data_IF_790509210016
#
_entry.id   IF_790509210016
#
_cell.length_a   1.000
_cell.length_b   1.000
_cell.length_c   1.000
_cell.angle_alpha   90.00
_cell.angle_beta   90.00
_cell.angle_gamma   90.00
#
_symmetry.space_group_name_H-M   'P 1'
#
loop_
_entity.id
_entity.type
_entity.pdbx_description
1 polymer ?
#
# COMPACT_ATOMS: atom_id res chain seq x y z
N UNK A 1 3.87 -0.19 21.23
CA UNK A 1 3.76 -0.17 19.94
C UNK A 1 5.24 -0.51 19.31
N UNK A 2 5.12 -1.90 18.65
CA UNK A 2 6.45 -2.87 17.91
C UNK A 2 6.04 -2.51 16.83
N UNK A 3 7.25 -2.51 16.25
CA UNK A 3 7.27 -2.44 14.83
C UNK A 3 7.46 -4.36 14.55
N UNK A 4 6.68 -4.45 13.22
CA UNK A 4 6.66 -5.71 12.40
C UNK A 4 7.39 -5.80 11.14
N UNK A 5 7.37 -4.38 10.51
CA UNK A 5 7.48 -4.40 8.94
C UNK A 5 7.50 -2.97 8.67
N UNK A 6 8.78 -2.82 8.29
CA UNK A 6 8.74 -1.59 7.47
C UNK A 6 10.38 -1.06 7.85
N UNK A 7 10.82 0.21 7.34
CA UNK A 7 11.82 0.91 8.10
C UNK A 7 11.51 2.39 7.60
N UNK A 8 12.09 2.99 8.18
CA UNK A 8 12.38 4.87 7.57
C UNK A 8 10.62 5.39 7.41
N UNK A 9 11.13 5.77 5.59
CA UNK A 9 9.84 6.21 5.17
C UNK A 9 8.82 5.44 4.22
N UNK A 10 8.93 4.52 4.43
CA UNK A 10 8.29 3.06 3.52
C UNK A 10 7.10 3.01 4.41
N UNK A 11 5.87 2.00 4.05
CA UNK A 11 4.83 1.48 4.67
C UNK A 11 5.43 0.81 5.83
N UNK A 12 4.69 0.94 6.47
CA UNK A 12 5.32 0.05 8.08
C UNK A 12 3.93 -0.30 8.68
N UNK A 13 3.87 -1.30 9.52
CA UNK A 13 2.84 -2.32 10.14
C UNK A 13 4.05 -2.50 11.91
N UNK A 14 3.01 -1.59 12.40
CA UNK A 14 2.73 -1.41 13.96
C UNK A 14 1.91 -2.48 14.51
N UNK A 15 2.60 -2.82 15.68
CA UNK A 15 1.28 -3.25 17.07
C UNK A 15 0.65 -2.69 17.82
N UNK A 16 -0.77 -1.78 18.13
CA UNK A 16 -0.87 -1.03 19.01
C UNK A 16 -2.09 -1.91 19.71
N UNK A 17 -2.31 -2.27 21.16
CA UNK A 17 -2.47 -2.97 22.30
C UNK A 17 -2.54 -4.07 21.43
N UNK A 18 -3.85 -4.41 20.67
CA UNK A 18 -4.06 -5.44 19.79
C UNK A 18 -4.76 -5.50 18.50
N UNK A 19 -4.22 -5.13 17.83
CA UNK A 19 -4.72 -4.35 16.74
C UNK A 19 -3.25 -3.74 15.45
N UNK A 20 -3.16 -4.30 14.59
CA UNK A 20 -1.90 -4.68 13.36
C UNK A 20 -2.04 -3.41 12.48
N UNK A 21 -1.61 -1.98 12.57
CA UNK A 21 -1.81 -1.05 11.86
C UNK A 21 -0.74 -0.83 10.90
N UNK A 22 -1.28 -0.88 9.42
CA UNK A 22 -0.26 -0.61 8.45
C UNK A 22 -0.98 1.21 8.16
N UNK A 23 0.42 1.20 8.60
CA UNK A 23 0.47 2.82 8.31
C UNK A 23 1.39 3.24 6.91
N UNK A 24 1.08 4.70 6.54
CA UNK A 24 1.48 5.11 5.00
C UNK A 24 1.84 6.48 4.44
N UNK A 25 3.18 7.12 5.08
CA UNK A 25 3.34 8.30 4.96
C UNK A 25 3.07 8.54 2.90
N UNK A 26 2.47 9.17 2.91
CA UNK A 26 1.98 10.05 1.57
C UNK A 26 2.35 11.80 0.98
N UNK A 27 3.09 11.90 0.25
CA UNK A 27 3.58 13.43 -0.35
C UNK A 27 2.50 13.62 -1.08
N UNK A 28 1.94 14.71 -1.27
CA UNK A 28 1.26 15.35 -2.50
C UNK A 28 2.61 16.11 -3.42
N UNK A 29 3.61 16.63 -2.26
CA UNK A 29 4.61 17.75 -2.90
C UNK A 29 4.06 18.92 -2.69
N UNK A 30 2.75 19.30 -1.88
CA UNK A 30 2.19 20.73 -1.12
C UNK A 30 2.32 20.35 0.14
N UNK A 31 1.92 18.88 0.31
CA UNK A 31 1.17 18.47 1.92
C UNK A 31 1.92 17.27 2.20
N UNK A 32 2.05 16.61 3.43
CA UNK A 32 2.20 15.43 3.90
C UNK A 32 1.59 14.96 4.51
N UNK A 33 0.58 13.30 4.35
CA UNK A 33 -0.30 13.39 5.44
C UNK A 33 0.22 11.82 5.70
N UNK A 34 0.00 11.38 6.95
CA UNK A 34 0.27 9.82 7.69
C UNK A 34 -1.36 9.26 7.46
N UNK A 35 -0.90 8.11 6.53
CA UNK A 35 -2.27 7.72 6.53
C UNK A 35 -2.42 5.92 7.23
N UNK A 36 -3.45 5.47 8.13
CA UNK A 36 -3.16 4.62 8.84
C UNK A 36 -4.42 3.50 9.16
N UNK A 37 -4.85 2.47 8.63
CA UNK A 37 -5.49 0.75 8.48
C UNK A 37 -5.15 0.39 9.61
N UNK A 38 -6.57 -0.37 9.75
CA UNK A 38 -6.28 -1.60 10.86
C UNK A 38 -6.54 -2.74 9.40
N UNK A 39 -5.35 -3.68 9.76
CA UNK A 39 -5.11 -4.88 9.25
C UNK A 39 -5.39 -6.12 9.86
N UNK A 40 -5.66 -7.12 9.27
CA UNK A 40 -5.34 -8.92 9.76
C UNK A 40 -4.08 -8.98 9.65
N UNK A 41 -3.83 -9.91 10.69
CA UNK A 41 -2.62 -11.01 10.19
C UNK A 41 -2.14 -11.46 9.58
N UNK A 42 -3.32 -11.71 8.50
CA UNK A 42 -3.25 -13.04 7.42
C UNK A 42 -2.86 -11.69 6.13
N UNK A 43 -3.15 -10.34 6.15
CA UNK A 43 -2.51 -9.37 5.86
C UNK A 43 -0.98 -8.85 5.77
N UNK A 44 -0.48 -9.15 6.94
CA UNK A 44 0.71 -8.97 7.77
C UNK A 44 1.45 -10.15 7.10
N UNK A 45 1.28 -11.48 7.20
CA UNK A 45 1.51 -12.80 6.76
C UNK A 45 2.06 -12.79 5.09
N UNK A 46 0.79 -12.34 4.29
CA UNK A 46 1.51 -12.28 2.85
C UNK A 46 2.21 -10.74 2.96
N UNK A 47 2.39 -9.50 3.40
CA UNK A 47 3.15 -8.80 3.43
C UNK A 47 4.67 -8.99 3.55
N UNK A 48 4.47 -9.87 4.51
CA UNK A 48 6.40 -10.50 5.08
C UNK A 48 6.65 -11.63 3.60
N UNK A 49 5.71 -12.20 3.17
CA UNK A 49 6.48 -13.70 2.74
C UNK A 49 6.37 -12.97 0.86
N UNK A 50 5.91 -12.09 0.60
CA UNK A 50 5.74 -11.82 -1.05
C UNK A 50 5.67 -10.21 -1.11
N UNK A 51 7.17 -10.21 -1.34
CA UNK A 51 7.74 -8.45 -1.76
C UNK A 51 6.66 -8.01 -2.88
N UNK A 52 6.28 -8.84 -3.90
CA UNK A 52 5.98 -7.97 -5.13
C UNK A 52 4.44 -7.50 -4.41
N UNK A 53 3.81 -8.35 -3.92
CA UNK A 53 2.67 -8.09 -3.50
C UNK A 53 2.27 -6.33 -2.44
N UNK A 54 3.64 -6.66 -1.31
CA UNK A 54 3.52 -5.74 -1.03
C UNK A 54 4.16 -4.63 -1.77
N UNK A 55 4.94 -4.48 -2.47
CA UNK A 55 5.74 -3.16 -3.16
C UNK A 55 4.22 -2.90 -4.40
N UNK A 56 3.12 -3.52 -5.01
CA UNK A 56 2.07 -3.57 -5.48
C UNK A 56 1.26 -2.26 -4.43
N UNK A 57 0.79 -2.85 -3.07
CA UNK A 57 0.03 -2.13 -2.10
C UNK A 57 0.26 -0.84 -1.88
N UNK A 58 1.93 -0.94 -2.07
CA UNK A 58 2.31 0.72 -1.40
C UNK A 58 1.75 1.39 -3.08
N UNK A 59 2.34 1.01 -4.02
CA UNK A 59 2.09 2.14 -4.88
C UNK A 59 0.50 2.61 -5.38
N UNK A 60 -0.37 1.38 -5.35
CA UNK A 60 -1.72 1.31 -5.36
C UNK A 60 -2.51 2.57 -4.37
N UNK A 61 -2.09 2.01 -3.02
CA UNK A 61 -2.80 2.13 -1.61
C UNK A 61 -1.82 4.45 -1.97
N UNK A 62 -0.45 4.53 -2.25
CA UNK A 62 -0.10 5.64 -2.04
C UNK A 62 -0.72 6.69 -3.18
N UNK A 63 -0.82 5.83 -4.40
CA UNK A 63 -1.96 6.85 -5.61
C UNK A 63 -3.16 7.11 -5.27
N UNK A 64 -4.09 6.00 -4.82
CA UNK A 64 -5.16 6.58 -3.86
C UNK A 64 -5.63 7.45 -3.42
N UNK A 65 -4.23 7.03 -1.35
CA UNK A 65 -4.30 8.54 -0.57
C UNK A 65 -4.43 10.16 -1.07
N UNK A 66 -3.38 10.26 -2.15
CA UNK A 66 -2.13 10.84 -2.61
C UNK A 66 -3.68 11.65 -3.53
N UNK A 67 -4.98 10.99 -4.21
CA UNK A 67 -6.23 11.84 -4.85
C UNK A 67 -7.01 11.81 -3.95
N UNK A 68 -7.23 11.43 -2.67
CA UNK A 68 -7.81 11.51 -1.76
C UNK A 68 -7.50 12.96 -1.10
N UNK A 69 -6.64 13.21 -1.03
CA UNK A 69 -5.95 15.00 -0.66
C UNK A 69 -6.48 15.36 -0.84
N UNK A 70 -6.77 15.81 -2.75
CA UNK A 70 -7.35 16.73 -3.50
C UNK A 70 -8.69 17.17 -2.98
N UNK A 71 -9.09 18.67 -2.45
CA UNK A 71 -10.18 18.81 -2.82
C UNK A 71 -11.55 18.72 -2.88
N UNK A 72 -12.73 17.96 -2.51
CA UNK A 72 -13.65 17.67 -3.35
C UNK A 72 -13.28 16.22 -3.79
N UNK A 73 -12.24 15.27 -3.23
CA UNK A 73 -12.31 13.87 -3.70
C UNK A 73 -12.63 13.36 -2.92
N UNK A 74 -13.21 12.18 -2.68
CA UNK A 74 -13.62 11.14 -1.48
C UNK A 74 -12.67 10.34 -0.72
N UNK A 75 -12.61 10.68 0.38
CA UNK A 75 -11.79 10.05 1.76
C UNK A 75 -11.71 8.65 1.46
N UNK A 76 -10.29 8.24 1.57
CA UNK A 76 -10.12 6.94 1.51
C UNK A 76 -10.54 6.16 3.00
N UNK A 77 -11.65 5.38 3.04
CA UNK A 77 -12.26 4.65 4.45
C UNK A 77 -11.79 3.36 4.85
N UNK A 78 -11.69 2.96 5.80
CA UNK A 78 -11.34 1.80 6.56
C UNK A 78 -11.90 0.79 5.66
N UNK A 79 -13.00 0.58 5.44
CA UNK A 79 -13.95 -0.42 4.03
C UNK A 79 -13.11 -0.04 2.64
N UNK A 80 -12.91 1.19 2.07
CA UNK A 80 -12.26 1.01 1.15
C UNK A 80 -10.91 0.53 1.34
N UNK A 81 -10.16 0.66 2.38
CA UNK A 81 -8.98 0.00 1.98
C UNK A 81 -9.06 -1.49 2.71
N UNK A 82 -10.18 -1.94 3.03
CA UNK A 82 -9.97 -3.70 3.33
C UNK A 82 -10.17 -4.19 2.01
N UNK A 83 -10.90 -3.83 1.08
CA UNK A 83 -11.16 -3.62 -0.34
C UNK A 83 -9.90 -4.14 -1.22
N UNK A 84 -9.09 -3.10 -0.65
CA UNK A 84 -8.19 -2.89 -1.56
C UNK A 84 -7.03 -4.01 -1.22
N UNK A 85 -6.96 -4.80 0.09
CA UNK A 85 -6.48 -5.70 1.14
C UNK A 85 -6.30 -7.00 -0.22
N UNK A 86 -8.01 -7.50 -0.46
CA UNK A 86 -8.63 -8.48 -1.12
C UNK A 86 -8.26 -8.29 -2.92
N UNK A 87 -8.42 -7.19 -2.99
CA UNK A 87 -7.75 -7.08 -4.34
C UNK A 87 -6.50 -7.13 -4.70
N UNK A 88 -5.57 -6.83 -3.95
CA UNK A 88 -4.33 -6.50 -3.79
C UNK A 88 -3.17 -7.95 -3.11
N UNK A 89 -3.84 -8.27 -2.16
CA UNK A 89 -2.91 -9.35 -1.06
C UNK A 89 -3.29 -10.70 -1.59
N UNK A 90 -4.74 -10.53 -1.22
CA UNK A 90 -5.45 -12.11 -1.63
C UNK A 90 -6.00 -12.36 -2.43
N UNK A 91 -6.06 -11.61 -3.96
CA UNK A 91 -6.19 -11.98 -4.98
C UNK A 91 -5.69 -13.11 -6.26
N UNK A 92 -5.96 -13.79 -6.85
CA UNK A 92 -4.96 -14.33 -7.64
C UNK A 92 -4.07 -13.64 -8.25
N UNK A 93 -3.16 -14.08 -8.66
CA UNK A 93 -1.90 -13.29 -9.49
C UNK A 93 -2.49 -12.82 -10.69
N UNK A 94 -3.26 -13.50 -11.15
CA UNK A 94 -3.79 -13.18 -12.56
C UNK A 94 -5.13 -12.13 -12.26
N UNK A 95 -5.75 -11.82 -11.43
CA UNK A 95 -6.34 -10.87 -10.77
C UNK A 95 -5.43 -9.71 -9.96
N UNK A 96 -4.51 -9.76 -9.56
CA UNK A 96 -3.78 -8.84 -9.24
C UNK A 96 -3.31 -7.89 -10.28
N UNK A 97 -2.63 -8.84 -11.19
CA UNK A 97 -1.88 -7.93 -13.11
C UNK A 97 -3.12 -7.23 -13.53
N UNK A 98 -4.70 -8.02 -13.96
CA UNK A 98 -5.63 -7.08 -13.90
C UNK A 98 -6.15 -5.79 -13.36
N UNK A 99 -5.80 -5.83 -11.90
CA UNK A 99 -6.01 -4.74 -11.27
C UNK A 99 -4.79 -3.32 -11.56
N UNK A 100 -3.83 -4.06 -11.36
CA UNK A 100 -2.98 -3.42 -11.62
C UNK A 100 -2.65 -2.49 -12.75
N UNK A 101 -2.93 -3.30 -14.10
CA UNK A 101 -3.56 -2.94 -15.48
C UNK A 101 -4.49 -1.95 -15.46
N UNK A 102 -6.02 -2.15 -14.52
CA UNK A 102 -7.04 -1.21 -14.74
C UNK A 102 -6.93 0.08 -13.75
N UNK A 103 -5.99 -0.11 -12.74
CA UNK A 103 -5.90 1.12 -11.88
C UNK A 103 -4.75 1.97 -12.83
N UNK A 104 -3.70 1.50 -13.23
CA UNK A 104 -2.61 2.48 -13.49
C UNK A 104 -3.43 3.18 -15.08
N UNK A 105 -4.32 2.58 -15.72
CA UNK A 105 -5.13 3.42 -16.43
C UNK A 105 -5.95 4.56 -15.90
N UNK A 106 -6.56 4.05 -14.84
CA UNK A 106 -7.68 5.32 -14.03
C UNK A 106 -6.69 6.09 -13.79
N UNK A 107 -5.45 6.11 -13.53
CA UNK A 107 -4.77 7.45 -12.58
C UNK A 107 -3.33 7.61 -13.07
N UNK A 108 -3.61 6.95 -14.25
CA UNK A 108 -2.33 7.32 -15.43
C UNK A 108 -1.20 7.19 -14.75
N UNK A 109 -0.77 6.16 -14.20
CA UNK A 109 0.46 5.76 -13.51
C UNK A 109 1.47 4.36 -14.12
N UNK A 110 2.31 3.95 -14.66
CA UNK A 110 3.31 2.73 -14.66
C UNK A 110 3.31 2.15 -13.66
N UNK A 111 1.92 1.85 -12.84
CA UNK A 111 2.26 1.05 -11.81
C UNK A 111 3.60 -0.23 -11.68
N UNK A 112 3.86 -0.87 -12.94
CA UNK A 112 5.08 -1.64 -12.85
C UNK A 112 5.82 -1.64 -13.03
N UNK A 113 6.38 0.02 -12.98
CA UNK A 113 7.72 0.31 -12.96
C UNK A 113 7.72 0.65 -11.54
N UNK A 114 7.15 1.59 -10.84
CA UNK A 114 7.17 2.21 -9.51
C UNK A 114 7.41 0.60 -9.04
N UNK A 115 6.88 -0.84 -8.98
CA UNK A 115 6.67 -2.03 -8.49
C UNK A 115 8.30 -2.21 -8.51
N UNK A 116 8.83 -2.12 -9.79
CA UNK A 116 10.15 -3.34 -10.04
C UNK A 116 11.48 -1.97 -9.13
N UNK A 117 10.78 -0.38 -9.12
CA UNK A 117 11.80 0.17 -8.88
C UNK A 117 11.82 -0.03 -6.95
N UNK A 118 10.99 -0.36 -6.34
CA UNK A 118 10.62 -0.92 -4.81
C UNK A 118 11.02 -1.69 -4.70
N UNK A 119 11.33 -2.89 -5.29
CA UNK A 119 11.99 -4.15 -5.21
C UNK A 119 13.09 -3.72 -5.31
N UNK A 120 13.57 -3.25 -6.43
CA UNK A 120 15.29 -3.10 -6.42
C UNK A 120 16.00 -2.12 -4.99
N UNK A 121 15.57 -1.13 -4.80
CA UNK A 121 15.78 -0.39 -3.47
C UNK A 121 15.30 -1.34 -2.54
N UNK A 122 14.48 -2.36 -2.05
CA UNK A 122 14.74 -2.78 -1.00
C UNK A 122 15.77 -3.92 -1.38
N UNK A 123 15.67 -4.88 -2.32
CA UNK A 123 17.15 -5.28 -2.63
C UNK A 123 18.32 -5.10 -2.58
N UNK A 124 19.07 -3.56 -2.24
CA UNK A 124 19.91 -3.03 -1.96
C UNK A 124 20.05 -2.58 -0.55
N UNK A 125 19.22 -2.67 0.13
CA UNK A 125 19.11 -2.29 1.41
C UNK A 125 19.76 -3.30 2.69
N UNK A 126 19.66 -4.87 2.00
CA UNK A 126 20.07 -6.30 2.12
C UNK A 126 21.07 -6.02 2.51
#
# INVERSE_FOLDING_TARGET
MSRLLGDGYEPHVDTLAEALLYSLPVDSGFVSADFSFVIRQEDLDVLLADPYRRAALEVIAHTLLQQSMLPGSTKVTQAMFEALLEEVLHASPQALEESIVRIGRAHNIAIPVFIEQILTRRAGKA
#
